data_IF_554785496981
#
_entry.id   IF_554785496981
#
_cell.length_a   1.000
_cell.length_b   1.000
_cell.length_c   1.000
_cell.angle_alpha   90.00
_cell.angle_beta   90.00
_cell.angle_gamma   90.00
#
_symmetry.space_group_name_H-M   'P 1'
#
loop_
_entity.id
_entity.type
_entity.pdbx_description
1 polymer ?
#
# COMPACT_ATOMS: atom_id res chain seq x y z
N UNK A 1 -11.36 8.20 21.64
CA UNK A 1 -10.11 8.91 20.70
C UNK A 1 -8.79 7.96 20.97
N UNK A 2 -9.27 6.92 22.05
CA UNK A 2 -8.51 6.20 22.07
C UNK A 2 -7.86 5.11 21.28
N UNK A 3 -8.93 4.55 21.00
CA UNK A 3 -9.01 3.46 19.92
C UNK A 3 -8.35 3.67 18.57
N UNK A 4 -7.92 4.35 17.68
CA UNK A 4 -7.35 4.84 16.46
C UNK A 4 -6.16 5.18 16.52
N UNK A 5 -5.59 5.74 17.68
CA UNK A 5 -4.42 5.92 18.26
C UNK A 5 -4.34 4.33 18.70
N UNK A 6 -3.96 3.90 18.77
CA UNK A 6 -3.72 2.63 19.49
C UNK A 6 -3.66 1.46 18.56
N UNK A 7 -4.83 1.34 17.84
CA UNK A 7 -4.72 0.97 16.50
C UNK A 7 -3.46 1.31 15.77
N UNK A 8 -3.54 2.80 14.95
CA UNK A 8 -2.65 3.30 14.65
C UNK A 8 -1.18 2.94 14.42
N UNK A 9 -1.18 2.77 16.07
CA UNK A 9 0.21 2.61 16.80
C UNK A 9 0.82 0.76 16.67
N UNK A 10 -0.16 0.18 16.71
CA UNK A 10 -0.38 -1.18 16.20
C UNK A 10 -0.07 -1.80 14.78
N UNK A 11 -0.32 -1.11 13.79
CA UNK A 11 -0.43 -1.50 12.60
C UNK A 11 1.10 -0.49 11.83
N UNK A 12 1.10 0.58 12.77
CA UNK A 12 2.56 1.57 12.07
C UNK A 12 3.92 0.36 12.95
N UNK A 13 4.07 -0.55 13.99
CA UNK A 13 5.01 -1.06 14.30
C UNK A 13 4.58 -2.84 13.46
N UNK A 14 3.58 -3.26 13.14
CA UNK A 14 3.50 -4.37 12.70
C UNK A 14 3.98 -3.89 10.96
N UNK A 15 3.69 -2.92 9.97
CA UNK A 15 3.77 -2.43 9.26
C UNK A 15 5.04 -2.10 8.93
N UNK A 16 6.02 -1.75 9.54
CA UNK A 16 7.48 -1.23 9.54
C UNK A 16 8.69 -2.20 9.52
N UNK A 17 8.15 -3.32 9.65
CA UNK A 17 9.26 -4.83 8.83
C UNK A 17 8.90 -5.62 8.45
N UNK A 18 7.19 -5.20 7.93
CA UNK A 18 6.98 -5.80 6.17
C UNK A 18 7.23 -4.45 5.02
N UNK A 19 7.16 -3.44 5.59
CA UNK A 19 7.54 -2.76 3.86
C UNK A 19 6.11 -2.66 3.63
N UNK A 20 4.66 -2.91 4.06
CA UNK A 20 3.66 -3.01 2.74
C UNK A 20 3.01 -1.76 3.37
N UNK A 21 3.70 -0.75 4.38
CA UNK A 21 2.73 0.73 4.29
C UNK A 21 1.54 1.05 5.18
N UNK A 22 0.79 -0.29 5.88
CA UNK A 22 -0.17 -0.46 6.50
C UNK A 22 -1.44 0.34 6.31
N UNK A 23 -1.93 0.60 4.90
CA UNK A 23 -2.86 1.25 4.70
C UNK A 23 -4.15 0.34 4.52
N UNK A 24 -3.62 -0.66 3.77
CA UNK A 24 -4.35 -1.82 4.04
C UNK A 24 -5.52 -1.54 5.14
N UNK A 25 -4.93 -1.62 6.35
CA UNK A 25 -5.84 -1.54 7.29
C UNK A 25 -6.59 -0.54 8.14
N UNK A 26 -5.47 0.33 7.80
CA UNK A 26 -6.65 1.84 8.06
C UNK A 26 -7.38 2.70 7.38
N UNK A 27 -7.80 1.91 5.76
CA UNK A 27 -8.62 2.49 4.60
C UNK A 27 -10.00 1.78 5.60
N UNK A 28 -9.87 0.25 5.77
CA UNK A 28 -11.05 -0.17 6.40
C UNK A 28 -11.58 0.21 7.47
N UNK A 29 -10.72 0.69 8.45
CA UNK A 29 -11.07 1.45 9.90
C UNK A 29 -11.69 2.35 9.72
N UNK A 30 -11.18 3.23 9.29
CA UNK A 30 -11.47 4.59 9.12
C UNK A 30 -13.19 4.91 8.34
N UNK A 31 -13.49 3.73 7.49
CA UNK A 31 -14.88 3.88 6.44
C UNK A 31 -15.98 3.03 7.84
N UNK A 32 -15.37 2.01 8.57
CA UNK A 32 -16.09 1.34 9.55
C UNK A 32 -16.57 2.69 10.30
N UNK A 33 -15.72 3.44 10.67
CA UNK A 33 -16.20 4.16 11.88
C UNK A 33 -16.93 5.55 11.47
N UNK A 34 -17.45 5.32 9.92
CA UNK A 34 -18.69 6.12 9.47
C UNK A 34 -17.76 7.42 8.68
N UNK A 35 -16.58 7.29 7.95
CA UNK A 35 -16.12 8.49 7.91
C UNK A 35 -16.14 8.26 6.38
N UNK A 36 -16.40 9.64 5.48
CA UNK A 36 -15.98 9.40 3.54
C UNK A 36 -15.13 8.75 3.55
N UNK A 37 -15.15 7.81 2.09
CA UNK A 37 -14.20 7.35 1.17
C UNK A 37 -13.10 8.21 0.92
N UNK A 38 -13.75 9.43 0.74
CA UNK A 38 -12.24 10.52 0.07
C UNK A 38 -11.67 10.60 1.36
N UNK A 39 -12.09 11.07 2.79
CA UNK A 39 -11.39 11.48 3.61
C UNK A 39 -10.51 10.50 4.31
N UNK A 40 -11.15 8.76 4.59
CA UNK A 40 -10.15 7.30 4.39
C UNK A 40 -9.01 7.37 3.62
N UNK A 41 -9.32 7.51 2.40
CA UNK A 41 -8.47 7.24 1.65
C UNK A 41 -7.34 8.32 1.58
N UNK A 42 -7.17 9.59 1.35
CA UNK A 42 -6.55 10.71 1.91
C UNK A 42 -5.75 10.79 2.95
N UNK A 43 -6.19 10.07 4.45
CA UNK A 43 -5.89 10.15 5.59
C UNK A 43 -5.17 8.86 6.07
N UNK A 44 -5.53 7.98 5.13
CA UNK A 44 -3.97 6.56 4.41
C UNK A 44 -3.34 6.81 4.13
N UNK A 45 -3.18 7.29 2.73
CA UNK A 45 -2.19 7.61 2.58
C UNK A 45 -1.30 9.02 3.39
N UNK A 46 -1.32 9.73 3.80
CA UNK A 46 -0.63 10.39 4.64
C UNK A 46 -0.04 9.44 5.82
N UNK A 47 -0.69 8.40 6.28
CA UNK A 47 -0.24 7.36 7.33
C UNK A 47 1.12 6.53 6.48
N UNK A 48 0.68 6.06 5.04
CA UNK A 48 1.55 5.39 4.68
C UNK A 48 2.95 6.01 4.58
N UNK A 49 2.54 7.45 4.08
CA UNK A 49 4.34 8.35 3.50
C UNK A 49 4.90 8.05 5.48
N UNK A 50 4.11 8.41 5.95
CA UNK A 50 4.78 8.29 7.43
C UNK A 50 5.63 6.92 7.76
N UNK A 51 4.63 5.99 7.51
CA UNK A 51 5.15 5.11 7.56
C UNK A 51 6.33 4.71 6.75
N UNK A 52 6.29 4.95 5.69
CA UNK A 52 7.37 4.31 4.62
C UNK A 52 8.28 5.47 4.94
N UNK A 53 8.87 6.33 5.23
CA UNK A 53 9.81 7.93 6.06
C UNK A 53 10.75 6.92 6.96
N UNK A 54 9.27 6.45 7.97
CA UNK A 54 10.34 5.67 9.04
C UNK A 54 11.09 4.42 9.02
N UNK A 55 10.57 3.87 7.91
CA UNK A 55 10.83 2.55 7.53
C UNK A 55 12.39 2.55 6.52
N UNK A 56 12.19 3.75 5.85
CA UNK A 56 13.61 4.19 5.23
C UNK A 56 14.67 4.45 6.07
N UNK A 57 14.14 5.17 6.76
CA UNK A 57 15.46 5.64 7.90
C UNK A 57 15.69 4.65 8.51
N UNK A 58 15.03 3.45 8.92
CA UNK A 58 15.12 2.39 9.57
C UNK A 58 16.18 1.91 8.95
N UNK A 59 15.76 0.96 8.17
CA UNK A 59 16.53 0.22 6.85
C UNK A 59 17.70 1.23 6.51
N UNK A 60 17.77 2.21 5.77
CA UNK A 60 18.83 3.07 5.45
C UNK A 60 20.03 3.33 6.89
N UNK A 61 19.85 2.97 8.28
CA UNK A 61 20.59 3.25 9.09
C UNK A 61 21.33 1.63 9.22
N UNK A 62 20.74 0.71 9.20
CA UNK A 62 21.21 -0.57 8.81
C UNK A 62 21.88 -0.69 7.81
N UNK A 63 22.17 -0.13 6.48
CA UNK A 63 22.79 -0.47 5.34
C UNK A 63 21.95 -1.35 4.34
N UNK A 64 20.61 -1.65 4.37
CA UNK A 64 20.07 -2.46 3.92
C UNK A 64 19.06 -1.69 2.50
N UNK A 65 19.74 -0.44 2.22
CA UNK A 65 18.97 0.03 1.55
C UNK A 65 19.70 0.58 0.12
N UNK A 66 19.11 -0.15 -0.91
CA UNK A 66 19.47 -0.20 -2.49
C UNK A 66 18.76 1.13 -3.21
N UNK A 67 19.43 2.42 -3.13
CA UNK A 67 19.52 3.45 -3.21
C UNK A 67 18.92 3.86 -5.04
N UNK A 68 20.11 2.93 -5.27
CA UNK A 68 19.36 2.92 -7.01
C UNK A 68 17.61 2.37 -7.45
N UNK A 69 17.58 1.05 -7.00
CA UNK A 69 16.33 0.08 -7.02
C UNK A 69 15.39 1.34 -6.44
N UNK A 70 15.17 1.46 -5.01
CA UNK A 70 14.88 2.55 -4.78
C UNK A 70 14.14 4.00 -5.27
N UNK A 71 15.22 4.56 -6.04
CA UNK A 71 14.86 5.76 -6.76
C UNK A 71 14.15 5.18 -8.17
N UNK A 72 14.65 4.37 -8.76
CA UNK A 72 13.75 3.64 -10.15
C UNK A 72 11.95 3.20 -9.39
N UNK A 73 12.05 2.86 -8.46
CA UNK A 73 11.02 2.60 -7.86
C UNK A 73 10.09 3.64 -7.49
N UNK A 74 10.14 4.90 -6.61
CA UNK A 74 10.53 5.55 -6.43
C UNK A 74 9.14 6.49 -7.66
N UNK A 75 10.37 6.76 -8.79
CA UNK A 75 10.01 7.19 -10.20
C UNK A 75 9.03 6.70 -10.99
N UNK A 76 8.90 4.95 -10.93
CA UNK A 76 7.77 4.18 -11.75
C UNK A 76 6.76 4.40 -11.16
N UNK A 77 6.58 4.32 -9.47
CA UNK A 77 5.47 5.10 -8.61
C UNK A 77 4.88 6.02 -8.80
N UNK A 78 5.68 7.26 -8.97
CA UNK A 78 5.10 8.52 -9.10
C UNK A 78 4.35 8.82 -10.43
N UNK A 79 5.33 7.80 -11.28
CA UNK A 79 4.58 8.29 -12.94
C UNK A 79 3.30 7.34 -12.86
N UNK A 80 3.53 6.16 -12.13
CA UNK A 80 1.91 5.41 -12.41
C UNK A 80 0.98 5.66 -11.75
N UNK A 81 0.85 6.60 -10.48
CA UNK A 81 0.49 7.26 -9.53
C UNK A 81 -0.64 8.26 -10.10
N UNK A 82 0.13 8.39 -10.78
CA UNK A 82 -0.26 10.12 -12.28
C UNK A 82 -1.05 9.62 -13.12
N UNK A 83 -0.58 8.89 -13.79
CA UNK A 83 -0.82 8.29 -15.17
C UNK A 83 -1.81 7.33 -14.78
N UNK A 84 -2.20 6.15 -14.15
CA UNK A 84 -3.32 5.65 -13.46
C UNK A 84 -4.56 6.24 -13.73
N UNK A 85 -4.87 7.14 -12.82
CA UNK A 85 -6.20 7.35 -13.26
C UNK A 85 -6.55 7.98 -14.34
N UNK A 86 -5.58 8.86 -15.12
CA UNK A 86 -5.44 9.48 -16.42
C UNK A 86 -5.89 8.68 -17.68
N UNK A 87 -5.56 7.11 -17.78
CA UNK A 87 -5.72 5.92 -18.46
C UNK A 87 -7.24 5.01 -17.79
N UNK A 88 -7.36 4.99 -16.67
CA UNK A 88 -8.84 5.03 -15.87
C UNK A 88 -9.85 5.63 -16.62
N UNK A 89 -9.65 7.13 -16.98
CA UNK A 89 -10.64 7.79 -17.83
C UNK A 89 -11.36 7.71 -18.71
N UNK A 90 -10.16 6.66 -19.66
CA UNK A 90 -10.83 6.09 -21.19
C UNK A 90 -10.96 4.76 -21.04
N UNK A 91 -11.08 4.10 -19.63
CA UNK A 91 -11.30 2.71 -19.89
C UNK A 91 -12.43 2.19 -19.36
N UNK A 92 -14.08 1.44 -19.83
CA UNK A 92 -15.18 1.13 -19.37
C UNK A 92 -14.71 0.55 -17.38
N UNK A 93 -15.57 0.67 -16.69
CA UNK A 93 -15.53 0.07 -15.61
C UNK A 93 -15.39 -1.10 -15.43
N UNK A 94 -17.06 -1.73 -16.21
CA UNK A 94 -16.70 -3.23 -16.24
C UNK A 94 -14.99 -3.29 -16.81
N UNK A 95 -14.40 -3.14 -17.87
CA UNK A 95 -13.43 -4.00 -18.37
C UNK A 95 -12.14 -3.25 -17.49
N UNK A 96 -11.90 -2.69 -16.69
CA UNK A 96 -10.95 -2.28 -15.36
C UNK A 96 -11.46 -3.20 -13.98
N UNK A 97 -12.61 -3.13 -14.07
CA UNK A 97 -12.66 -4.40 -12.94
C UNK A 97 -12.68 -6.00 -13.39
N UNK A 98 -13.03 -6.48 -14.48
CA UNK A 98 -12.79 -7.57 -14.87
C UNK A 98 -10.89 -7.55 -15.00
N UNK A 99 -10.12 -6.94 -15.97
CA UNK A 99 -8.37 -6.83 -15.33
C UNK A 99 -8.11 -6.97 -14.48
N UNK A 100 -8.73 -5.75 -13.54
CA UNK A 100 -8.15 -5.89 -11.99
C UNK A 100 -8.33 -6.95 -11.44
N UNK A 101 -9.74 -8.01 -11.53
CA UNK A 101 -9.82 -8.74 -10.59
C UNK A 101 -8.90 -10.44 -11.03
N UNK A 102 -8.41 -9.91 -12.62
CA UNK A 102 -7.22 -11.27 -12.88
C UNK A 102 -6.70 -10.91 -12.31
N UNK A 103 -5.73 -10.08 -12.64
CA UNK A 103 -4.48 -9.83 -12.27
C UNK A 103 -4.39 -9.70 -10.62
N UNK A 104 -5.64 -9.76 -10.11
CA UNK A 104 -5.74 -10.12 -8.58
C UNK A 104 -5.77 -11.46 -8.44
N UNK A 105 -6.36 -12.58 -8.83
CA UNK A 105 -6.73 -13.88 -8.64
C UNK A 105 -5.33 -14.45 -9.12
N UNK A 106 -4.44 -14.03 -10.61
CA UNK A 106 -3.15 -14.44 -10.69
C UNK A 106 -2.11 -13.87 -10.03
N UNK A 107 -2.30 -12.98 -9.52
CA UNK A 107 -1.04 -12.76 -8.16
C UNK A 107 -1.37 -13.31 -6.98
N UNK A 108 -2.57 -13.87 -6.58
CA UNK A 108 -3.35 -14.73 -5.47
C UNK A 108 -2.58 -16.13 -5.34
N UNK A 109 -2.89 -17.05 -6.77
CA UNK A 109 -2.61 -17.69 -6.87
C UNK A 109 -1.04 -18.16 -7.00
N UNK A 110 -0.12 -17.11 -7.52
CA UNK A 110 1.32 -17.07 -7.58
C UNK A 110 1.94 -17.23 -6.05
N UNK A 111 0.79 -16.09 -5.10
CA UNK A 111 1.52 -15.98 -3.98
C UNK A 111 1.26 -17.52 -3.01
N UNK A 112 0.30 -18.11 -3.77
CA UNK A 112 -0.17 -19.51 -2.66
C UNK A 112 0.79 -20.42 -2.80
N UNK A 113 1.35 -20.47 -5.06
CA UNK A 113 2.09 -21.16 -4.87
C UNK A 113 3.39 -21.23 -4.19
N UNK A 114 3.71 -19.90 -4.32
CA UNK A 114 5.19 -19.15 -3.76
C UNK A 114 5.22 -19.89 -1.80
N UNK A 115 4.01 -19.98 -1.34
CA UNK A 115 4.12 -20.17 -0.05
C UNK A 115 4.15 -21.63 0.16
N UNK A 116 3.27 -22.51 -1.26
CA UNK A 116 3.82 -23.95 -0.44
C UNK A 116 4.87 -24.45 -0.78
N UNK A 117 6.34 -23.55 -1.45
CA UNK A 117 7.45 -23.54 -1.91
C UNK A 117 8.98 -23.29 -1.33
N UNK A 118 8.36 -22.44 -0.11
CA UNK A 118 9.64 -22.17 0.74
C UNK A 118 9.12 -23.28 2.02
N UNK A 119 10.27 -23.89 2.11
CA UNK A 119 10.68 -24.82 3.43
C UNK A 119 10.37 -23.84 4.94
#
# INVERSE_FOLDING_TARGET
MIIPVAFGVLVGVLSSGSGLGGGFLVVPLLLQMGKEAKVAVGTSFIFILMVAISSLVGHSRVGNVDWKVGALLALGGILGAQAGPLILNHISDQNFKRFFSVLLVGTGLWLFYQSRTLP
#
